data_IF_219355831727
#
_entry.id   IF_219355831727
#
_cell.length_a   1.000
_cell.length_b   1.000
_cell.length_c   1.000
_cell.angle_alpha   90.00
_cell.angle_beta   90.00
_cell.angle_gamma   90.00
#
_symmetry.space_group_name_H-M   'P 1'
#
loop_
_entity.id
_entity.type
_entity.pdbx_description
1 polymer ?
#
# COMPACT_ATOMS: atom_id res chain seq x y z
N UNK A 1 -0.42 -3.78 2.15
CA UNK A 1 -0.91 -2.54 2.12
C UNK A 1 -2.75 -2.34 1.74
N UNK A 2 -3.16 -1.57 2.45
CA UNK A 2 -4.49 -1.25 2.40
C UNK A 2 -4.67 0.21 1.68
N UNK A 3 -5.94 0.58 0.74
CA UNK A 3 -6.25 1.93 0.50
C UNK A 3 -7.81 1.47 -0.27
N UNK A 4 -8.11 2.67 -0.43
CA UNK A 4 -9.97 3.44 -1.10
C UNK A 4 -10.13 2.39 -2.31
N UNK A 5 -8.72 1.81 -3.31
CA UNK A 5 -9.10 1.21 -4.00
C UNK A 5 -9.80 -0.23 -3.52
N UNK A 6 -10.42 -0.56 -4.71
CA UNK A 6 -10.63 -2.30 -4.57
C UNK A 6 -9.42 -3.42 -5.17
N UNK A 7 -8.26 -3.11 -5.73
CA UNK A 7 -6.82 -3.66 -6.12
C UNK A 7 -6.25 -3.27 -4.69
N UNK A 8 -6.72 -2.45 -3.81
CA UNK A 8 -5.75 -2.25 -2.27
C UNK A 8 -6.80 -2.92 -1.24
N UNK A 9 -8.02 -3.67 -1.56
CA UNK A 9 -8.87 -4.33 -0.40
C UNK A 9 -9.37 -3.26 -0.07
N UNK A 10 -10.58 -2.60 -0.13
CA UNK A 10 -11.44 -1.19 0.04
C UNK A 10 -10.65 -1.08 1.63
N UNK A 11 -10.03 -0.95 2.13
CA UNK A 11 -9.36 -0.32 3.55
C UNK A 11 -9.38 -2.11 4.65
N UNK A 12 -9.58 -2.91 4.20
CA UNK A 12 -9.93 -4.10 4.94
C UNK A 12 -8.71 -5.03 4.94
N UNK A 13 -8.00 -4.97 5.98
CA UNK A 13 -6.52 -5.50 5.90
C UNK A 13 -6.98 -7.32 5.53
N UNK A 14 -7.52 -7.81 5.71
CA UNK A 14 -7.73 -9.37 5.26
C UNK A 14 -8.18 -9.38 3.81
N UNK A 15 -8.33 -8.46 2.69
CA UNK A 15 -7.88 -8.18 1.45
C UNK A 15 -6.61 -7.64 1.21
N UNK A 16 -6.26 -7.16 1.67
CA UNK A 16 -5.28 -5.96 1.19
C UNK A 16 -3.71 -7.50 0.41
N UNK A 17 -3.50 -6.58 -0.33
CA UNK A 17 -1.92 -7.34 -1.16
C UNK A 17 -1.08 -7.28 -0.51
N UNK A 18 -0.35 -8.10 -0.67
CA UNK A 18 0.96 -8.49 0.47
C UNK A 18 1.85 -8.07 -0.12
N UNK A 19 2.89 -7.27 0.15
CA UNK A 19 4.30 -7.00 0.02
C UNK A 19 5.16 -8.03 -0.04
N UNK A 20 6.54 -7.74 -1.17
CA UNK A 20 7.26 -9.14 -1.06
C UNK A 20 8.11 -8.45 -0.53
N UNK A 21 8.76 -9.59 0.73
CA UNK A 21 10.26 -9.01 1.13
C UNK A 21 11.76 -8.98 1.03
N UNK A 22 11.64 -10.03 -0.69
CA UNK A 22 12.71 -10.80 -0.99
C UNK A 22 14.30 -9.54 -1.37
N UNK A 23 14.30 -8.56 -0.92
CA UNK A 23 14.77 -7.38 -0.97
C UNK A 23 14.78 -6.54 0.43
N UNK A 24 15.00 -7.51 1.62
CA UNK A 24 14.80 -6.32 3.22
C UNK A 24 15.89 -5.80 3.44
N UNK A 25 15.48 -4.97 4.11
CA UNK A 25 14.71 -3.75 4.25
C UNK A 25 13.51 -3.36 3.75
N UNK A 26 13.74 -3.64 2.69
CA UNK A 26 13.00 -3.07 1.19
C UNK A 26 11.88 -3.96 0.86
N UNK A 27 9.80 -3.84 1.36
CA UNK A 27 8.97 -4.64 1.09
C UNK A 27 8.83 -4.01 -0.78
N UNK A 28 8.35 -4.45 -1.57
CA UNK A 28 7.76 -4.49 -2.69
C UNK A 28 6.83 -4.46 -3.60
N UNK A 29 5.81 -4.14 -3.90
CA UNK A 29 4.25 -4.32 -4.46
C UNK A 29 4.58 -3.70 -6.03
N UNK A 30 3.85 -4.03 -6.99
CA UNK A 30 3.62 -3.57 -8.16
C UNK A 30 1.84 -3.74 -7.90
N UNK A 31 0.78 -3.12 -7.96
CA UNK A 31 -0.68 -2.71 -8.00
C UNK A 31 -0.92 -1.83 -9.21
N UNK A 32 -2.12 -2.76 -10.21
CA UNK A 32 -2.36 -2.45 -11.58
C UNK A 32 -3.91 -1.52 -11.11
N UNK A 33 -3.85 -0.21 -11.52
CA UNK A 33 -4.56 0.94 -11.56
C UNK A 33 -4.93 1.09 -12.80
N UNK A 34 -5.84 2.07 -12.72
CA UNK A 34 -5.79 2.68 -14.51
C UNK A 34 -5.32 3.99 -14.32
N UNK A 35 -4.73 4.52 -15.45
CA UNK A 35 -4.06 5.51 -15.42
C UNK A 35 -5.31 7.00 -15.47
N UNK A 36 -4.29 7.92 -14.48
CA UNK A 36 -5.20 9.39 -13.76
C UNK A 36 -5.81 9.12 -12.76
N UNK A 37 -5.38 7.89 -12.07
CA UNK A 37 -6.18 7.33 -10.46
C UNK A 37 -5.57 7.91 -9.60
N UNK A 38 -6.24 8.70 -8.46
CA UNK A 38 -5.86 9.05 -7.73
C UNK A 38 -6.68 8.16 -6.27
N UNK A 39 -5.65 7.50 -5.65
CA UNK A 39 -5.70 6.86 -4.44
C UNK A 39 -5.26 7.20 -3.31
N UNK A 40 -5.98 6.65 -2.48
CA UNK A 40 -4.99 6.82 -0.49
C UNK A 40 -5.17 5.33 0.03
N UNK A 41 -4.21 5.45 0.56
CA UNK A 41 -3.54 3.80 1.46
C UNK A 41 -2.68 4.34 2.38
N UNK A 42 -2.80 3.34 3.22
CA UNK A 42 -1.82 2.74 4.57
C UNK A 42 -0.70 1.63 4.43
N UNK A 43 0.48 1.76 4.89
CA UNK A 43 0.87 0.54 5.43
C UNK A 43 0.43 -0.19 6.62
N UNK A 44 0.23 -1.49 6.42
CA UNK A 44 -0.47 -2.31 7.85
C UNK A 44 0.95 -3.76 7.82
N UNK A 45 1.17 -3.90 9.07
CA UNK A 45 1.49 -5.25 9.72
C UNK A 45 0.54 -6.11 10.14
N UNK A 46 0.82 -6.91 9.25
CA UNK A 46 -0.19 -8.30 10.19
C UNK A 46 0.72 -9.40 10.82
N UNK A 47 0.78 -10.06 11.58
CA UNK A 47 1.84 -11.08 12.58
C UNK A 47 0.96 -12.23 12.10
N UNK A 48 1.61 -13.23 12.52
CA UNK A 48 1.46 -14.77 12.61
C UNK A 48 -0.43 -15.10 12.99
N UNK A 49 -0.77 -14.46 13.87
CA UNK A 49 -2.10 -14.69 14.86
C UNK A 49 -2.82 -13.27 13.89
N UNK A 50 -2.40 -12.65 13.05
CA UNK A 50 -3.92 -12.16 12.03
C UNK A 50 -3.65 -10.54 13.02
N UNK A 51 -3.09 -10.33 14.20
CA UNK A 51 -4.03 -9.03 14.63
C UNK A 51 -3.00 -7.92 13.70
N UNK A 52 -3.35 -6.71 13.57
CA UNK A 52 -3.15 -5.80 12.50
C UNK A 52 -2.80 -4.70 13.15
N UNK A 53 -1.27 -3.86 12.87
CA UNK A 53 -1.05 -2.55 13.40
C UNK A 53 -1.01 -1.84 12.17
N UNK A 54 -1.33 -0.72 12.14
CA UNK A 54 -1.52 0.53 11.12
C UNK A 54 -0.34 1.38 11.19
N UNK A 55 0.22 1.98 10.16
CA UNK A 55 1.31 3.17 10.46
C UNK A 55 0.53 4.12 10.92
N UNK A 56 1.64 5.17 11.81
CA UNK A 56 0.76 5.92 12.33
C UNK A 56 0.37 7.47 11.40
N UNK A 57 -0.26 8.00 11.64
CA UNK A 57 -0.30 9.82 11.21
C UNK A 57 -1.48 9.23 9.97
N UNK A 58 -1.77 10.63 8.99
CA UNK A 58 -3.37 10.43 8.35
C UNK A 58 -3.02 9.51 6.92
N UNK A 59 -3.73 9.20 6.31
CA UNK A 59 -3.83 8.31 5.13
C UNK A 59 -2.58 9.11 4.01
N UNK A 60 -2.01 8.04 3.45
CA UNK A 60 -0.68 8.76 2.20
C UNK A 60 -1.56 8.89 0.73
N UNK A 61 -1.05 9.76 -0.02
CA UNK A 61 -2.03 10.04 -1.30
C UNK A 61 -1.25 9.80 -2.36
N UNK A 62 -1.55 9.28 -3.68
CA UNK A 62 -0.97 9.25 -4.48
C UNK A 62 -1.71 9.09 -6.10
N UNK A 63 -1.40 9.49 -7.15
CA UNK A 63 -2.03 9.64 -8.38
C UNK A 63 -1.20 8.85 -8.94
N UNK A 64 -1.67 7.90 -10.28
CA UNK A 64 -1.48 7.20 -11.44
C UNK A 64 -1.32 8.09 -12.33
N UNK A 65 0.16 8.43 -12.69
CA UNK A 65 0.06 9.71 -13.90
C UNK A 65 -0.71 8.71 -15.26
N UNK A 66 -0.82 9.93 -16.32
CA UNK A 66 -1.26 9.42 -17.75
C UNK A 66 -0.44 9.03 -18.27
N UNK A 67 0.77 8.77 -17.95
CA UNK A 67 1.87 7.90 -18.35
C UNK A 67 1.91 6.93 -18.26
N UNK A 68 1.24 6.31 -17.08
CA UNK A 68 1.03 4.99 -16.70
C UNK A 68 1.90 4.35 -15.37
N UNK A 69 2.42 4.68 -14.45
CA UNK A 69 3.61 4.26 -13.50
C UNK A 69 4.08 5.33 -12.68
N UNK A 70 3.14 5.27 -11.23
CA UNK A 70 3.81 5.83 -10.45
C UNK A 70 4.80 5.02 -9.75
N UNK A 71 6.06 5.58 -8.84
CA UNK A 71 6.62 4.65 -8.25
C UNK A 71 6.82 5.08 -6.83
N UNK A 72 6.23 4.67 -5.76
CA UNK A 72 6.92 5.05 -4.25
C UNK A 72 7.66 4.54 -3.31
N UNK A 73 8.89 5.15 -3.96
CA UNK A 73 10.50 4.42 -3.46
C UNK A 73 10.50 5.68 -1.78
N UNK A 74 10.40 6.34 -1.62
CA UNK A 74 10.36 6.91 -0.23
C UNK A 74 9.71 7.20 0.82
N UNK A 75 8.58 6.16 1.10
CA UNK A 75 7.95 5.40 1.81
C UNK A 75 8.89 5.01 2.90
N UNK A 76 8.69 4.98 4.07
CA UNK A 76 8.77 5.06 4.97
C UNK A 76 7.90 4.57 5.99
N UNK A 77 8.29 3.43 6.47
CA UNK A 77 7.15 3.13 8.24
C UNK A 77 6.99 4.03 9.03
N UNK A 78 5.71 5.09 9.35
CA UNK A 78 5.20 5.77 10.37
C UNK A 78 4.85 4.97 11.46
N UNK A 79 5.73 5.62 12.12
CA UNK A 79 5.23 5.08 13.92
C UNK A 79 4.73 5.80 14.97
#
# INVERSE_FOLDING_TARGET
VTGDQAALGNWNPANAPKLDPATYPVWKLDVNLPAGTSFAYKYVRKDGQGNVTWESGANRTATVPSSGKVTLTADVWRS
#
